data_IF_022607383441
#
_entry.id   IF_022607383441
#
_cell.length_a   1.000
_cell.length_b   1.000
_cell.length_c   1.000
_cell.angle_alpha   90.00
_cell.angle_beta   90.00
_cell.angle_gamma   90.00
#
_symmetry.space_group_name_H-M   'P 1'
#
loop_
_entity.id
_entity.type
_entity.pdbx_description
1 polymer ?
#
# COMPACT_ATOMS: atom_id res chain seq x y z
N UNK A 1 -3.25 22.31 -23.18
CA UNK A 1 -1.93 22.30 -23.01
C UNK A 1 -1.20 22.05 -21.46
N UNK A 2 -0.74 21.24 -21.38
CA UNK A 2 0.12 21.26 -20.24
C UNK A 2 1.33 22.40 -20.47
N UNK A 3 1.67 23.42 -19.20
CA UNK A 3 2.50 24.23 -19.83
C UNK A 3 3.59 24.19 -18.78
N UNK A 4 3.44 23.36 -17.85
CA UNK A 4 4.50 22.97 -16.88
C UNK A 4 4.88 21.84 -16.16
N UNK A 5 6.01 20.75 -15.85
CA UNK A 5 5.65 20.11 -15.29
C UNK A 5 6.99 20.03 -14.51
N UNK A 6 6.79 19.79 -12.64
CA UNK A 6 7.55 19.98 -11.93
C UNK A 6 8.05 18.20 -11.82
N UNK A 7 9.52 18.25 -11.47
CA UNK A 7 9.81 16.78 -11.51
C UNK A 7 10.33 16.54 -9.42
N UNK A 8 10.09 15.83 -8.41
CA UNK A 8 10.90 15.81 -7.50
C UNK A 8 11.54 14.42 -7.23
N UNK A 9 12.76 14.17 -7.65
CA UNK A 9 13.36 12.67 -7.39
C UNK A 9 13.48 11.72 -5.99
N UNK A 10 12.79 10.78 -5.70
CA UNK A 10 13.04 10.61 -4.49
C UNK A 10 11.74 10.65 -3.80
N UNK A 11 10.75 11.64 -4.30
CA UNK A 11 9.57 11.64 -3.48
C UNK A 11 8.55 10.78 -3.42
N UNK A 12 7.88 9.87 -2.44
CA UNK A 12 7.29 8.58 -2.23
C UNK A 12 7.92 7.88 -2.89
N UNK A 13 8.91 7.57 -2.53
CA UNK A 13 9.82 6.32 -3.00
C UNK A 13 9.62 5.06 -2.15
N UNK A 14 9.52 5.11 -1.38
CA UNK A 14 9.09 3.67 -0.17
C UNK A 14 7.46 3.72 -0.60
N UNK A 15 6.40 4.61 -0.69
CA UNK A 15 4.93 4.32 -0.38
C UNK A 15 4.99 3.67 -2.21
N UNK A 16 5.95 4.09 -3.49
CA UNK A 16 5.76 3.34 -4.57
C UNK A 16 6.13 1.73 -4.51
N UNK A 17 6.98 1.85 -3.61
CA UNK A 17 7.68 0.50 -3.44
C UNK A 17 6.68 -0.71 -2.80
N UNK A 18 5.98 -0.24 -1.19
CA UNK A 18 5.03 -0.92 -1.01
C UNK A 18 4.09 -1.23 -1.76
N UNK A 19 3.53 -0.27 -2.37
CA UNK A 19 2.39 -0.42 -3.78
C UNK A 19 2.87 -1.59 -4.72
N UNK A 20 3.90 -1.22 -5.35
CA UNK A 20 4.29 -2.37 -6.01
C UNK A 20 4.43 -3.74 -5.63
N UNK A 21 4.82 -4.28 -4.21
CA UNK A 21 4.97 -4.96 -3.70
C UNK A 21 3.42 -5.75 -3.14
N UNK A 22 3.03 -5.00 -2.70
CA UNK A 22 1.16 -5.40 -2.69
C UNK A 22 0.61 -6.05 -3.80
N UNK A 23 0.71 -5.03 -5.33
CA UNK A 23 0.38 -5.37 -6.34
C UNK A 23 1.54 -6.60 -6.83
N UNK A 24 2.28 -7.21 -6.50
CA UNK A 24 2.97 -8.62 -6.75
C UNK A 24 2.83 -9.63 -5.97
N UNK A 25 2.14 -9.56 -4.61
CA UNK A 25 1.36 -10.82 -4.09
C UNK A 25 0.09 -10.57 -4.47
N UNK A 26 -0.20 -9.91 -5.34
CA UNK A 26 -1.89 -10.26 -6.07
C UNK A 26 -1.84 -11.32 -7.00
N UNK A 27 -0.57 -11.38 -7.30
CA UNK A 27 -0.15 -12.16 -8.55
C UNK A 27 0.22 -13.45 -8.05
N UNK A 28 0.28 -13.83 -6.80
CA UNK A 28 0.76 -14.84 -6.14
C UNK A 28 -0.37 -15.99 -5.60
N UNK A 29 -0.11 -17.25 -6.27
CA UNK A 29 -1.06 -18.24 -6.57
C UNK A 29 -1.78 -18.98 -5.00
N UNK A 30 -3.01 -18.37 -4.33
CA UNK A 30 -3.12 -18.50 -3.16
C UNK A 30 -3.49 -17.47 -2.36
N UNK A 31 -3.33 -16.58 -2.73
CA UNK A 31 -3.05 -14.99 -2.17
C UNK A 31 -4.46 -14.49 -2.46
N UNK A 32 -5.43 -14.31 -1.91
CA UNK A 32 -6.85 -13.81 -1.66
C UNK A 32 -6.92 -12.14 -1.44
N UNK A 33 -6.45 -11.48 -0.54
CA UNK A 33 -6.01 -10.31 -0.14
C UNK A 33 -4.80 -9.97 0.56
N UNK A 34 -3.82 -9.13 0.08
CA UNK A 34 -3.00 -8.87 0.90
C UNK A 34 -2.45 -7.19 0.57
N UNK A 35 -2.09 -6.48 1.38
CA UNK A 35 -1.40 -5.01 1.64
C UNK A 35 -0.37 -4.67 2.28
N UNK A 36 0.41 -4.29 1.68
CA UNK A 36 1.83 -3.86 2.03
C UNK A 36 2.31 -2.67 2.25
N UNK A 37 1.90 -1.69 3.88
CA UNK A 37 1.77 -0.57 3.77
C UNK A 37 2.27 0.06 4.48
N UNK A 38 2.32 1.31 4.88
CA UNK A 38 3.31 2.17 6.61
C UNK A 38 1.88 2.25 7.37
N UNK A 39 1.82 1.77 8.57
CA UNK A 39 0.78 2.01 9.51
C UNK A 39 0.27 3.04 9.60
N UNK A 40 0.00 4.15 9.22
CA UNK A 40 -1.32 4.93 9.08
C UNK A 40 -2.58 4.53 8.70
N UNK A 41 -3.08 5.94 9.39
CA UNK A 41 -4.38 5.75 10.41
C UNK A 41 -5.25 4.97 8.88
N UNK A 42 -5.04 5.47 7.37
CA UNK A 42 -5.29 5.30 6.16
C UNK A 42 -5.47 4.14 5.73
N UNK A 43 -3.91 3.17 6.15
CA UNK A 43 -3.46 1.94 5.77
C UNK A 43 -4.25 1.28 6.31
N UNK A 44 -4.32 1.19 8.08
CA UNK A 44 -4.94 0.48 9.07
C UNK A 44 -6.50 -0.02 8.63
N UNK A 45 -7.04 1.58 8.38
CA UNK A 45 -8.43 1.43 8.02
C UNK A 45 -8.58 0.47 6.72
N UNK A 46 -8.28 0.33 5.45
CA UNK A 46 -8.01 -0.26 4.60
C UNK A 46 -7.69 -1.95 4.98
N UNK A 47 -7.09 -2.06 6.04
CA UNK A 47 -6.71 -3.55 6.69
C UNK A 47 -8.22 -4.01 6.85
N UNK A 48 -8.47 -2.83 7.75
CA UNK A 48 -9.91 -3.30 8.62
C UNK A 48 -10.93 -3.47 7.69
N UNK A 49 -11.24 -2.69 6.72
CA UNK A 49 -12.09 -2.68 5.43
C UNK A 49 -11.79 -4.39 4.64
N UNK A 50 -10.41 -5.04 4.39
CA UNK A 50 -10.40 -6.20 4.46
C UNK A 50 -10.66 -7.64 4.74
N UNK A 51 -11.03 -7.20 6.09
CA UNK A 51 -11.75 -8.05 6.51
C UNK A 51 -10.52 -8.94 7.74
N UNK A 52 -9.54 -7.98 7.89
CA UNK A 52 -8.16 -8.45 8.99
C UNK A 52 -8.60 -8.36 10.45
N UNK A 53 -8.05 -8.54 11.15
CA UNK A 53 -8.30 -8.62 12.75
C UNK A 53 -7.35 -7.68 13.29
N UNK A 54 -7.77 -6.45 13.49
CA UNK A 54 -7.12 -5.46 13.92
C UNK A 54 -6.30 -5.37 15.03
N UNK A 55 -7.13 -6.72 16.11
CA UNK A 55 -6.18 -6.86 17.26
C UNK A 55 -4.84 -7.66 16.70
N UNK A 56 -4.93 -8.38 16.12
CA UNK A 56 -3.63 -9.13 16.31
C UNK A 56 -2.91 -8.37 15.58
N UNK A 57 -3.00 -7.40 13.96
CA UNK A 57 -2.49 -6.40 13.37
C UNK A 57 -1.20 -5.62 14.05
N UNK A 58 -1.97 -4.83 15.00
CA UNK A 58 -1.50 -3.87 16.08
C UNK A 58 -0.87 -4.17 17.25
N UNK A 59 -1.29 -5.41 18.00
CA UNK A 59 -0.58 -5.75 18.93
C UNK A 59 0.76 -6.65 18.84
#
# INVERSE_FOLDING_TARGET
MISRVEIHPGRYHDSVRLMQASKALQGVEGVTDALVAMATELNLSLLADMGFDMDTVIG
#
